data_IF_946585744902
#
_entry.id   IF_946585744902
#
_cell.length_a   1.000
_cell.length_b   1.000
_cell.length_c   1.000
_cell.angle_alpha   90.00
_cell.angle_beta   90.00
_cell.angle_gamma   90.00
#
_symmetry.space_group_name_H-M   'P 1'
#
loop_
_entity.id
_entity.type
_entity.pdbx_description
1 polymer ?
#
# COMPACT_ATOMS: atom_id res chain seq x y z
N UNK A 1 12.16 11.63 22.38
CA UNK A 1 11.26 12.52 21.34
C UNK A 1 9.98 12.21 21.05
N UNK A 2 9.18 11.93 21.15
CA UNK A 2 7.67 11.46 20.97
C UNK A 2 7.14 12.08 19.71
N UNK A 3 7.46 11.76 18.63
CA UNK A 3 6.95 12.30 17.30
C UNK A 3 5.37 12.05 17.36
N UNK A 4 4.59 13.44 17.94
CA UNK A 4 3.04 13.35 18.48
C UNK A 4 2.51 13.75 17.03
N UNK A 5 3.26 12.97 15.80
CA UNK A 5 2.25 12.86 14.37
C UNK A 5 1.60 11.72 14.65
N UNK A 6 0.13 11.74 14.08
CA UNK A 6 -0.21 10.39 14.15
C UNK A 6 0.59 9.26 12.81
N UNK A 7 0.43 8.57 13.42
CA UNK A 7 0.70 7.36 11.94
C UNK A 7 -0.03 7.57 10.50
N UNK A 8 0.63 7.25 9.76
CA UNK A 8 -0.09 7.53 8.69
C UNK A 8 -0.47 6.22 7.55
N UNK A 9 -1.76 6.00 7.47
CA UNK A 9 -1.82 4.91 6.02
C UNK A 9 -2.15 5.42 5.47
N UNK A 10 -1.92 5.11 4.18
CA UNK A 10 -2.72 4.98 2.59
C UNK A 10 -3.08 3.74 2.00
N UNK A 11 -4.02 3.83 1.46
CA UNK A 11 -4.88 3.06 0.87
C UNK A 11 -4.71 2.84 -0.71
N UNK A 12 -4.24 2.24 -1.35
CA UNK A 12 -4.00 2.25 -2.78
C UNK A 12 -5.12 1.60 -3.06
N UNK A 13 -6.27 1.58 -3.87
CA UNK A 13 -7.02 0.56 -4.87
C UNK A 13 -6.51 0.62 -6.41
N UNK A 14 -6.77 -1.07 -6.54
CA UNK A 14 -6.59 -0.79 -8.07
C UNK A 14 -7.49 -1.72 -9.09
N UNK A 15 -9.09 -1.50 -8.54
CA UNK A 15 -10.23 -1.46 -9.22
C UNK A 15 -10.31 -0.28 -10.02
N UNK A 16 -10.81 -0.53 -11.16
CA UNK A 16 -11.48 0.20 -11.86
C UNK A 16 -12.97 0.45 -12.18
N UNK A 17 -13.40 -0.75 -11.27
CA UNK A 17 -15.03 -0.47 -10.95
C UNK A 17 -15.45 -0.04 -10.43
N UNK A 18 -16.40 0.89 -10.31
CA UNK A 18 -17.12 1.61 -9.53
C UNK A 18 -17.81 0.94 -7.74
N UNK A 19 -18.21 -0.51 -7.92
CA UNK A 19 -18.27 -0.69 -6.97
C UNK A 19 -17.62 -2.02 -6.90
N UNK A 20 -15.93 -1.70 -6.64
CA UNK A 20 -15.14 -2.94 -6.52
C UNK A 20 -15.18 -3.65 -4.84
N UNK A 21 -15.27 -4.69 -4.84
CA UNK A 21 -14.71 -5.69 -3.58
C UNK A 21 -13.72 -5.13 -2.70
N UNK A 22 -12.39 -5.25 -3.32
CA UNK A 22 -11.61 -4.69 -3.04
C UNK A 22 -11.40 -3.20 -2.48
N UNK A 23 -12.18 -2.37 -3.25
CA UNK A 23 -12.45 -1.10 -2.40
C UNK A 23 -13.13 -0.86 -1.24
N UNK A 24 -13.96 -2.13 -1.25
CA UNK A 24 -14.57 -1.81 -0.21
C UNK A 24 -13.96 -2.08 1.15
N UNK A 25 -13.38 -3.52 0.97
CA UNK A 25 -12.82 -4.05 1.67
C UNK A 25 -11.44 -3.33 2.47
N UNK A 26 -10.73 -2.66 1.69
CA UNK A 26 -10.20 -1.41 1.67
C UNK A 26 -10.37 -0.18 2.50
N UNK A 27 -11.49 0.35 1.99
CA UNK A 27 -12.17 1.41 3.03
C UNK A 27 -12.03 0.68 4.58
N UNK A 28 -13.06 -0.26 4.53
CA UNK A 28 -13.00 -1.01 6.05
C UNK A 28 -12.06 -1.28 6.98
N UNK A 29 -10.69 -1.44 6.37
CA UNK A 29 -9.26 -1.59 7.11
C UNK A 29 -8.64 -0.19 7.06
N UNK A 30 -9.31 0.50 6.48
CA UNK A 30 -8.90 2.18 6.68
C UNK A 30 -9.32 2.93 8.17
N UNK A 31 -10.94 2.29 7.86
CA UNK A 31 -11.52 2.63 9.38
C UNK A 31 -11.00 2.43 10.42
N UNK A 32 -10.53 0.84 10.39
CA UNK A 32 -10.36 -0.01 11.41
C UNK A 32 -8.65 0.80 11.66
N UNK A 33 -8.04 1.12 10.91
CA UNK A 33 -6.86 2.11 11.47
C UNK A 33 -6.95 3.83 12.06
N UNK A 34 -8.27 4.37 11.60
CA UNK A 34 -8.30 5.81 11.97
C UNK A 34 -8.90 5.05 13.34
N UNK A 35 -9.77 4.14 13.82
CA UNK A 35 -10.28 3.68 14.88
C UNK A 35 -9.10 3.16 16.19
N UNK A 36 -7.63 3.37 15.50
CA UNK A 36 -6.48 2.81 16.04
C UNK A 36 -5.78 4.49 16.31
N UNK A 37 -6.20 5.18 15.48
CA UNK A 37 -5.16 6.62 15.49
C UNK A 37 -4.47 7.06 14.49
N UNK A 38 -4.36 6.07 13.31
CA UNK A 38 -3.64 6.47 12.18
C UNK A 38 -4.59 7.32 11.55
N UNK A 39 -3.93 8.37 10.83
CA UNK A 39 -4.71 9.07 10.12
C UNK A 39 -4.48 8.19 8.86
N UNK A 40 -5.82 8.56 7.72
CA UNK A 40 -5.88 7.66 6.39
C UNK A 40 -6.24 8.13 5.56
N UNK A 41 -5.90 7.61 4.56
CA UNK A 41 -5.82 8.47 3.11
C UNK A 41 -6.52 7.24 2.33
N UNK A 42 -7.37 7.95 1.52
CA UNK A 42 -7.51 6.11 -0.12
C UNK A 42 -6.99 6.89 -1.44
N UNK A 43 -6.15 6.66 -2.28
CA UNK A 43 -5.61 6.80 -3.66
C UNK A 43 -6.80 5.82 -4.19
N UNK A 44 -7.74 6.17 -4.87
CA UNK A 44 -8.74 5.64 -5.53
C UNK A 44 -7.84 5.65 -7.33
N UNK A 45 -7.23 4.80 -7.84
CA UNK A 45 -6.35 4.46 -9.35
C UNK A 45 -8.03 5.00 -10.32
N UNK A 46 -8.88 4.80 -9.70
CA UNK A 46 -9.77 4.73 -10.99
C UNK A 46 -10.16 6.60 -11.25
N UNK A 47 -9.72 7.20 -10.35
CA UNK A 47 -10.20 8.50 -10.08
C UNK A 47 -9.00 9.17 -10.57
N UNK A 48 -7.39 8.64 -11.14
CA UNK A 48 -6.05 9.02 -11.21
C UNK A 48 -6.33 8.37 -12.86
N UNK A 49 -6.03 9.38 -13.98
CA UNK A 49 -6.04 8.83 -15.19
C UNK A 49 -4.21 9.11 -15.12
N UNK A 50 -3.72 7.87 -14.77
CA UNK A 50 -2.07 7.74 -14.95
C UNK A 50 -2.28 6.99 -16.28
N UNK A 51 -1.23 7.56 -17.12
CA UNK A 51 -0.91 7.23 -18.09
C UNK A 51 -0.20 6.18 -18.04
N UNK A 52 0.49 5.38 -18.41
CA UNK A 52 1.44 4.28 -19.06
C UNK A 52 2.64 4.78 -18.89
N UNK A 53 3.21 4.24 -17.77
CA UNK A 53 4.99 4.37 -17.19
C UNK A 53 5.54 4.26 -18.81
N UNK A 54 6.72 5.34 -18.56
CA UNK A 54 7.51 5.22 -19.60
C UNK A 54 9.10 5.54 -19.09
N UNK A 55 9.75 4.75 -19.28
CA UNK A 55 10.87 5.50 -18.55
C UNK A 55 11.71 6.34 -19.10
N UNK A 56 11.14 6.43 -20.62
CA UNK A 56 11.79 7.41 -21.36
C UNK A 56 11.45 8.87 -21.87
N UNK A 57 10.61 9.03 -20.67
CA UNK A 57 9.70 10.60 -20.85
C UNK A 57 9.71 11.15 -19.19
N UNK A 58 10.48 12.37 -19.43
CA UNK A 58 10.23 13.19 -18.09
C UNK A 58 8.72 13.43 -18.37
N UNK A 59 8.08 13.01 -17.17
CA UNK A 59 6.44 13.26 -17.07
C UNK A 59 6.45 13.82 -15.87
N UNK A 60 6.14 14.90 -15.84
CA UNK A 60 5.81 15.88 -14.40
C UNK A 60 3.98 16.04 -14.54
N UNK A 61 3.18 15.29 -15.17
CA UNK A 61 1.88 14.99 -14.75
C UNK A 61 0.97 15.48 -13.18
N UNK A 62 -0.19 16.26 -13.69
CA UNK A 62 -0.69 16.53 -11.52
C UNK A 62 -1.23 14.90 -11.27
N UNK A 63 -0.94 14.01 -12.12
CA UNK A 63 -1.53 12.98 -11.52
C UNK A 63 -0.27 12.17 -10.86
N UNK A 64 1.05 12.18 -11.67
CA UNK A 64 2.44 11.51 -10.95
C UNK A 64 2.79 12.52 -9.49
N UNK A 65 2.81 13.92 -9.67
CA UNK A 65 2.79 14.84 -8.46
C UNK A 65 2.11 14.36 -6.71
N UNK A 66 0.43 14.07 -7.67
CA UNK A 66 -0.11 13.69 -6.61
C UNK A 66 0.44 12.08 -6.10
N UNK A 67 0.30 10.92 -6.79
CA UNK A 67 1.03 9.77 -6.69
C UNK A 67 2.01 9.80 -5.14
N UNK A 68 3.40 10.51 -6.34
CA UNK A 68 4.64 11.27 -5.24
C UNK A 68 4.44 11.77 -4.02
N UNK A 69 3.29 12.92 -4.22
CA UNK A 69 3.04 13.04 -2.60
C UNK A 69 1.80 12.41 -1.91
N UNK A 70 1.26 11.35 -2.30
CA UNK A 70 0.41 10.14 -1.50
C UNK A 70 1.56 9.63 -0.73
N UNK A 71 2.22 9.02 -1.52
CA UNK A 71 3.30 8.36 -1.22
C UNK A 71 4.56 8.82 0.28
N UNK A 72 4.72 10.06 -0.17
CA UNK A 72 5.70 10.63 0.76
C UNK A 72 4.89 10.73 2.44
N UNK A 73 3.66 11.58 1.94
CA UNK A 73 2.87 11.38 3.17
C UNK A 73 2.81 10.39 3.67
N UNK A 74 2.61 9.00 3.34
CA UNK A 74 2.71 7.80 3.94
C UNK A 74 3.67 7.25 4.72
N UNK A 75 3.67 6.90 5.64
CA UNK A 75 4.09 6.08 6.82
C UNK A 75 4.04 4.31 6.27
N UNK A 76 2.78 4.06 6.24
CA UNK A 76 2.34 2.32 5.53
C UNK A 76 1.74 2.50 4.31
N UNK A 77 1.21 1.20 3.58
CA UNK A 77 0.66 1.49 2.72
C UNK A 77 -0.11 0.16 2.37
N UNK A 78 -1.61 0.60 2.09
CA UNK A 78 -2.05 -1.24 1.38
C UNK A 78 -2.53 -1.15 0.34
N UNK A 79 -1.83 -1.94 -0.61
CA UNK A 79 -2.58 -2.31 -1.89
C UNK A 79 -3.67 -2.82 -2.20
N UNK A 80 -4.38 -2.76 -2.37
CA UNK A 80 -5.94 -3.74 -2.90
C UNK A 80 -5.87 -3.70 -4.12
N UNK A 81 -6.11 -4.98 -4.72
CA UNK A 81 -6.41 -5.37 -6.49
C UNK A 81 -7.25 -6.29 -6.24
N UNK A 82 -8.22 -6.28 -7.32
CA UNK A 82 -8.69 -7.48 -8.01
C UNK A 82 -7.74 -8.57 -8.81
N UNK A 83 -8.19 -9.93 -8.64
CA UNK A 83 -7.52 -10.91 -9.87
C UNK A 83 -7.84 -10.74 -10.85
N UNK A 84 -7.49 -10.75 -11.45
CA UNK A 84 -7.54 -10.91 -13.20
C UNK A 84 -6.58 -11.65 -13.51
N UNK A 85 -7.33 -13.35 -13.93
CA UNK A 85 -6.37 -13.69 -14.38
C UNK A 85 -5.22 -14.21 -13.57
N UNK A 86 -4.97 -14.83 -12.76
CA UNK A 86 -4.12 -14.74 -11.34
C UNK A 86 -2.85 -13.68 -10.90
N UNK A 87 -3.33 -12.25 -11.76
CA UNK A 87 -2.74 -10.88 -11.51
C UNK A 87 -3.04 -10.23 -11.10
N UNK A 88 -2.24 -8.96 -10.56
CA UNK A 88 -2.70 -7.83 -10.08
C UNK A 88 -3.31 -7.38 -11.06
N UNK A 89 -4.73 -6.23 -10.92
CA UNK A 89 -4.66 -5.34 -11.76
C UNK A 89 -3.51 -4.71 -12.57
N UNK A 90 -4.05 -4.44 -14.30
CA UNK A 90 -2.75 -3.38 -14.47
C UNK A 90 -2.68 -2.36 -13.90
N UNK A 91 -3.92 -1.23 -13.37
CA UNK A 91 -3.85 -0.16 -12.70
C UNK A 91 -2.56 -0.04 -11.49
N UNK A 92 -3.19 -1.10 -10.49
CA UNK A 92 -2.01 -1.61 -9.77
C UNK A 92 -0.47 -1.65 -9.82
N UNK A 93 -0.08 -2.18 -11.30
CA UNK A 93 1.14 -2.43 -11.96
C UNK A 93 1.86 -1.29 -11.86
N UNK A 94 0.75 -0.78 -13.08
CA UNK A 94 1.09 1.02 -13.67
C UNK A 94 1.72 1.84 -12.49
N UNK A 95 0.99 1.98 -11.17
CA UNK A 95 1.02 2.45 -10.25
C UNK A 95 2.39 2.22 -9.69
N UNK A 96 3.00 1.06 -9.62
CA UNK A 96 3.93 0.38 -8.55
C UNK A 96 5.22 0.84 -9.70
N UNK A 97 4.85 1.16 -11.15
CA UNK A 97 6.52 1.35 -12.01
C UNK A 97 6.40 2.98 -11.95
N UNK A 98 5.71 3.80 -11.29
CA UNK A 98 5.74 4.93 -10.86
C UNK A 98 6.28 5.27 -9.34
N UNK A 99 6.39 4.13 -8.69
CA UNK A 99 7.14 4.43 -7.36
C UNK A 99 7.99 3.59 -7.07
N UNK A 100 9.40 3.68 -6.65
CA UNK A 100 10.30 3.40 -6.50
C UNK A 100 10.68 3.48 -4.93
N UNK A 101 12.02 4.62 -4.50
CA UNK A 101 12.36 5.23 -3.48
C UNK A 101 11.29 5.63 -2.21
N UNK A 102 10.15 5.88 -2.46
CA UNK A 102 8.93 6.59 -1.79
C UNK A 102 8.56 4.85 -1.12
N UNK A 103 8.74 4.01 -1.40
CA UNK A 103 7.90 2.43 -0.39
C UNK A 103 9.34 2.45 0.56
N UNK A 104 10.76 2.49 0.41
CA UNK A 104 11.47 2.70 1.15
C UNK A 104 11.09 2.94 2.88
N UNK A 105 11.78 2.01 3.98
CA UNK A 105 11.37 1.81 4.60
C UNK A 105 9.96 2.12 5.33
N UNK A 106 8.98 1.91 4.66
CA UNK A 106 7.26 1.26 5.08
C UNK A 106 7.19 0.23 4.93
N UNK A 107 5.88 0.05 5.71
CA UNK A 107 5.47 -1.31 6.08
C UNK A 107 3.75 -1.37 4.68
N UNK A 108 3.81 -2.15 3.93
CA UNK A 108 3.07 -2.64 3.34
C UNK A 108 1.81 -4.18 3.72
N UNK A 109 0.42 -3.77 3.65
CA UNK A 109 -0.54 -4.90 3.52
C UNK A 109 -0.99 -5.10 2.22
N UNK A 110 -1.58 -5.95 1.83
CA UNK A 110 -2.00 -6.68 0.82
C UNK A 110 -3.34 -7.33 0.93
N UNK A 111 -4.38 -6.77 -0.14
CA UNK A 111 -5.90 -7.10 0.08
C UNK A 111 -5.67 -7.67 -1.35
N UNK A 112 -6.83 -8.64 -1.88
CA UNK A 112 -6.92 -9.09 -3.27
C UNK A 112 -8.81 -9.41 -2.81
N UNK A 113 -9.05 -9.62 -4.06
CA UNK A 113 -10.81 -10.16 -4.35
C UNK A 113 -10.32 -10.92 -5.44
N UNK A 114 -11.08 -12.05 -5.40
CA UNK A 114 -10.72 -13.25 -5.83
C UNK A 114 -11.19 -14.26 -5.33
N UNK A 115 -11.74 -15.13 -6.49
CA UNK A 115 -12.45 -16.11 -6.41
C UNK A 115 -11.69 -17.57 -5.83
N UNK A 116 -10.13 -18.08 -5.81
CA UNK A 116 -9.32 -18.38 -5.92
C UNK A 116 -8.46 -17.88 -4.90
N UNK A 117 -8.38 -17.16 -3.75
CA UNK A 117 -7.69 -16.62 -2.69
C UNK A 117 -6.92 -15.74 -2.50
N UNK A 118 -6.52 -15.33 -4.75
CA UNK A 118 -6.09 -14.38 -4.58
C UNK A 118 -4.47 -14.36 -4.34
N UNK A 119 -3.48 -15.11 -3.70
CA UNK A 119 -2.31 -16.17 -3.17
C UNK A 119 -1.37 -15.29 -4.37
N UNK A 120 -1.18 -15.89 -5.52
CA UNK A 120 -0.58 -14.89 -6.50
C UNK A 120 -0.38 -13.34 -6.71
N UNK A 121 -1.92 -13.15 -6.82
CA UNK A 121 -1.73 -11.31 -6.95
C UNK A 121 -0.72 -11.03 -5.71
N UNK A 122 -1.23 -11.49 -4.10
CA UNK A 122 -0.79 -10.80 -3.45
C UNK A 122 0.81 -11.16 -3.36
N UNK A 123 1.46 -12.16 -3.82
CA UNK A 123 2.80 -12.48 -3.85
C UNK A 123 2.85 -11.63 -5.25
N UNK A 124 2.66 -11.46 -6.41
CA UNK A 124 3.25 -10.47 -7.30
C UNK A 124 3.04 -8.83 -6.54
N UNK A 125 2.60 -8.58 -5.97
CA UNK A 125 2.59 -6.90 -4.89
C UNK A 125 3.37 -6.91 -4.39
N UNK A 126 3.59 -8.13 -3.30
CA UNK A 126 5.10 -8.26 -2.37
C UNK A 126 6.32 -8.27 -3.33
N UNK A 127 6.35 -9.36 -4.42
CA UNK A 127 7.67 -8.78 -5.11
C UNK A 127 8.41 -7.92 -5.38
N UNK A 128 7.06 -7.12 -6.14
CA UNK A 128 7.07 -5.35 -6.40
C UNK A 128 7.80 -4.88 -5.70
N UNK A 129 6.88 -5.06 -4.19
CA UNK A 129 7.38 -3.94 -3.09
C UNK A 129 8.82 -4.29 -2.73
N UNK A 130 8.96 -5.61 -2.61
CA UNK A 130 10.43 -5.94 -2.34
C UNK A 130 11.88 -5.31 -3.19
N UNK A 131 11.25 -5.21 -4.32
CA UNK A 131 11.93 -4.67 -5.22
C UNK A 131 12.40 -2.99 -5.45
N UNK A 132 11.30 -2.49 -4.16
CA UNK A 132 11.39 -1.00 -4.00
C UNK A 132 11.45 -0.74 -2.40
N UNK A 133 12.31 -2.04 -1.95
CA UNK A 133 12.82 -1.74 -0.33
C UNK A 133 11.74 -2.05 0.73
N UNK A 134 10.53 -1.81 0.63
CA UNK A 134 9.12 -1.73 1.05
C UNK A 134 9.69 -2.88 2.10
N UNK A 135 9.55 -2.92 3.34
CA UNK A 135 8.83 -4.01 3.97
C UNK A 135 7.20 -4.45 3.42
N UNK A 136 7.24 -5.62 4.11
CA UNK A 136 5.65 -6.38 4.05
C UNK A 136 5.30 -7.09 5.55
N UNK A 137 3.94 -7.02 5.44
CA UNK A 137 3.34 -8.00 6.63
C UNK A 137 3.55 -9.42 5.73
N UNK A 138 3.46 -10.16 6.95
CA UNK A 138 3.24 -11.57 6.78
C UNK A 138 2.56 -12.56 6.20
N UNK A 139 1.34 -11.71 5.95
CA UNK A 139 0.01 -12.23 5.60
C UNK A 139 -0.48 -11.06 4.68
N UNK A 140 -1.75 -11.29 3.83
CA UNK A 140 -2.72 -10.88 3.22
C UNK A 140 -3.93 -10.91 3.80
N UNK A 141 -4.91 -10.21 3.00
CA UNK A 141 -6.38 -10.97 2.89
C UNK A 141 -6.76 -10.79 2.08
N UNK A 142 -7.91 -11.95 1.79
CA UNK A 142 -8.45 -12.12 0.26
C UNK A 142 -9.91 -12.27 0.46
N UNK A 143 -10.29 -11.26 -0.42
CA UNK A 143 -11.91 -11.34 -0.69
C UNK A 143 -12.78 -12.02 -1.30
N UNK A 144 -13.54 -13.23 -1.20
CA UNK A 144 -14.46 -13.46 -2.38
C UNK A 144 -15.66 -12.44 -2.87
N UNK A 145 -15.74 -11.71 -3.52
CA UNK A 145 -17.26 -10.66 -3.90
C UNK A 145 -18.56 -10.98 -3.68
N UNK A 146 -18.72 -12.59 -3.90
CA UNK A 146 -19.87 -13.28 -4.41
C UNK A 146 -20.54 -14.08 -2.92
N UNK A 147 -19.52 -14.40 -2.24
CA UNK A 147 -19.17 -14.91 -0.78
C UNK A 147 -19.15 -13.81 0.59
N UNK A 148 -18.63 -13.15 0.82
CA UNK A 148 -17.71 -12.59 2.04
C UNK A 148 -18.59 -11.24 1.78
N UNK A 149 -19.45 -10.57 0.78
CA UNK A 149 -20.02 -9.67 0.99
C UNK A 149 -21.77 -9.50 0.72
N UNK A 150 -22.81 -8.73 0.93
CA UNK A 150 -23.95 -9.24 0.60
C UNK A 150 -24.48 -8.45 -0.54
N UNK A 151 -25.62 -8.48 -1.29
CA UNK A 151 -26.41 -7.60 -2.75
C UNK A 151 -25.66 -6.27 -2.33
N UNK A 152 -25.77 -5.19 -1.25
CA UNK A 152 -26.00 -4.08 -1.18
C UNK A 152 -24.02 -3.94 -0.86
N UNK A 153 -23.70 -4.63 -0.83
CA UNK A 153 -22.17 -4.21 -0.67
C UNK A 153 -21.30 -4.54 0.50
N UNK A 154 -22.33 -4.59 1.62
CA UNK A 154 -21.82 -4.82 3.00
C UNK A 154 -20.82 -5.98 3.31
N UNK A 155 -19.70 -6.20 3.74
CA UNK A 155 -19.16 -7.28 4.55
C UNK A 155 -19.78 -8.04 5.47
N UNK A 156 -20.29 -9.14 5.28
CA UNK A 156 -20.91 -10.11 6.13
C UNK A 156 -20.06 -11.68 6.51
N UNK A 157 -18.78 -11.74 5.89
CA UNK A 157 -17.85 -12.38 6.26
C UNK A 157 -17.25 -11.99 7.90
N UNK A 158 -17.77 -12.35 8.95
CA UNK A 158 -16.78 -11.88 10.05
C UNK A 158 -15.38 -12.66 10.53
N UNK A 159 -14.50 -13.56 9.73
CA UNK A 159 -13.52 -13.99 9.36
C UNK A 159 -12.99 -13.15 8.70
N UNK A 160 -13.65 -12.67 7.19
CA UNK A 160 -12.70 -11.61 6.48
C UNK A 160 -12.66 -10.29 7.62
N UNK A 161 -13.65 -9.92 8.20
CA UNK A 161 -13.79 -8.80 8.71
C UNK A 161 -12.41 -8.70 10.08
N UNK A 162 -12.66 -9.77 10.91
CA UNK A 162 -11.31 -9.99 12.00
C UNK A 162 -9.97 -9.69 10.92
N UNK A 163 -9.71 -10.63 9.83
CA UNK A 163 -8.59 -10.45 8.93
C UNK A 163 -8.14 -8.87 8.88
N UNK A 164 -9.42 -7.99 8.73
CA UNK A 164 -8.79 -6.59 7.90
C UNK A 164 -8.58 -6.22 9.93
N UNK A 165 -9.56 -6.43 10.85
CA UNK A 165 -8.75 -5.31 12.34
C UNK A 165 -7.44 -5.94 12.81
N UNK A 166 -7.19 -7.15 12.27
CA UNK A 166 -5.68 -7.69 12.43
C UNK A 166 -4.89 -6.41 11.70
N UNK A 167 -4.84 -7.13 10.24
CA UNK A 167 -4.24 -5.49 9.38
C UNK A 167 -3.97 -4.23 9.53
N UNK A 168 -5.35 -3.71 10.37
CA UNK A 168 -5.10 -2.45 10.29
C UNK A 168 -4.17 -2.49 11.54
N UNK A 169 -4.36 -3.53 12.57
CA UNK A 169 -3.91 -3.17 14.02
C UNK A 169 -2.37 -3.48 13.71
N UNK A 170 -1.71 -4.41 13.01
CA UNK A 170 -0.39 -4.67 12.53
C UNK A 170 0.22 -3.79 11.94
N UNK A 171 -0.47 -3.16 10.93
CA UNK A 171 -0.05 -2.16 10.48
C UNK A 171 0.49 -0.75 11.06
N UNK A 172 -0.55 -0.35 12.75
CA UNK A 172 -0.44 0.95 13.23
C UNK A 172 0.35 0.78 14.38
N UNK A 173 0.92 -0.93 14.48
CA UNK A 173 1.78 -1.47 15.83
C UNK A 173 3.09 -1.53 15.24
N UNK A 174 3.11 -2.39 14.34
CA UNK A 174 4.47 -2.25 13.36
C UNK A 174 4.79 -1.71 12.61
N UNK A 175 3.99 -0.71 12.30
CA UNK A 175 4.59 0.17 11.08
C UNK A 175 5.38 1.49 11.58
N UNK A 176 4.89 1.99 12.74
CA UNK A 176 6.00 2.98 13.54
C UNK A 176 7.15 2.81 14.17
N UNK A 177 7.54 1.27 14.41
CA UNK A 177 8.33 0.71 14.79
C UNK A 177 9.59 0.58 13.61
N UNK A 178 9.04 0.19 12.67
CA UNK A 178 9.92 0.00 11.28
C UNK A 178 10.25 1.13 10.83
N UNK A 179 9.21 2.36 10.87
CA UNK A 179 9.75 3.62 10.10
C UNK A 179 10.62 4.25 10.68
N UNK A 180 10.58 4.15 12.08
CA UNK A 180 11.04 5.12 13.47
C UNK A 180 12.60 4.81 12.85
N UNK A 181 12.95 2.94 12.91
CA UNK A 181 13.81 2.53 12.77
C UNK A 181 15.04 3.05 11.80
N UNK A 182 13.93 3.12 10.11
CA UNK A 182 14.61 3.73 8.87
C UNK A 182 14.99 4.86 9.16
N UNK A 183 14.20 5.74 9.76
CA UNK A 183 14.39 7.39 9.68
C UNK A 183 15.45 7.35 11.03
N UNK A 184 15.88 6.58 11.84
CA UNK A 184 17.47 6.87 12.70
C UNK A 184 18.39 5.94 11.82
N UNK A 185 18.47 5.01 11.35
CA UNK A 185 19.23 4.52 10.34
C UNK A 185 19.52 5.63 9.15
N UNK A 186 18.86 6.53 8.53
CA UNK A 186 18.76 7.24 7.66
C UNK A 186 19.44 8.40 7.70
N UNK A 187 19.57 9.18 9.33
CA UNK A 187 20.10 9.80 9.78
C UNK A 187 21.18 9.80 10.56
N UNK A 188 21.85 8.50 10.37
CA UNK A 188 23.02 8.22 11.44
C UNK A 188 24.05 7.87 10.68
N UNK A 189 25.37 7.84 11.12
CA UNK A 189 26.77 8.02 10.68
C UNK A 189 26.65 6.04 9.79
N UNK A 190 26.24 5.61 10.27
CA UNK A 190 25.97 3.96 10.26
C UNK A 190 26.30 3.77 8.48
N UNK A 191 27.06 3.32 8.19
CA UNK A 191 27.43 2.74 6.57
C UNK A 191 26.57 1.24 5.96
N UNK A 192 26.29 0.15 7.12
CA UNK A 192 26.08 -1.28 6.97
C UNK A 192 24.05 -1.60 6.96
N UNK A 193 23.53 -0.12 6.96
CA UNK A 193 22.21 -0.54 6.74
C UNK A 193 21.73 0.13 5.47
N UNK A 194 20.39 -0.53 5.10
CA UNK A 194 20.10 -0.22 3.92
C UNK A 194 19.81 1.01 3.72
N UNK A 195 19.44 1.75 4.50
CA UNK A 195 19.11 3.04 4.79
C UNK A 195 20.07 3.70 3.95
N UNK A 196 21.49 3.77 4.33
CA UNK A 196 22.93 4.21 4.14
C UNK A 196 23.23 4.40 2.02
N UNK A 197 22.74 3.02 2.03
CA UNK A 197 22.37 2.96 0.37
C UNK A 197 21.49 3.73 -0.07
N UNK A 198 20.27 3.86 0.29
CA UNK A 198 19.01 5.02 0.09
C UNK A 198 19.53 6.13 0.07
N UNK A 199 20.42 6.93 1.27
CA UNK A 199 20.67 7.59 1.22
C UNK A 199 21.65 8.88 0.95
N UNK A 200 22.82 7.65 0.10
CA UNK A 200 23.39 8.00 -0.92
C UNK A 200 22.92 8.18 -2.74
N UNK A 201 22.00 7.58 -2.85
CA UNK A 201 21.36 7.38 -4.01
C UNK A 201 20.78 8.92 -3.97
N UNK A 202 19.98 9.18 -3.09
CA UNK A 202 19.31 10.58 -2.80
C UNK A 202 20.31 11.92 -2.75
N UNK A 203 21.51 11.75 -2.11
CA UNK A 203 22.51 12.74 -2.27
C UNK A 203 23.24 12.66 -4.01
N UNK A 204 23.34 11.85 -4.64
CA UNK A 204 23.42 11.74 -5.99
C UNK A 204 22.98 12.15 -7.35
N UNK A 205 21.23 12.39 -6.40
CA UNK A 205 20.28 13.56 -7.62
C UNK A 205 20.42 14.96 -6.95
N UNK A 206 20.85 15.36 -6.42
CA UNK A 206 20.94 16.68 -5.55
C UNK A 206 21.97 17.39 -6.39
#
# INVERSE_FOLDING_TARGET
>A
MTNDQPFRVLGVSGSLREQSRSVIALRILLDFAAQRGAQTRLLDLREVDLPLYRPDRESHSQYEQRISADMDWADAVVLASPDYHGSMSGAVKNFLDYVWEECSGKLFGYICSSHEKGLTVMEQMRTAVRQCYGWSLPYGVSTDGRVDFDAGGKLKNERVELRLKMMARDLVVYGPLLRRQFLSDFRSAESETFAAIYRKQVRAEE
#
